data_IF_138703025228
#
_entry.id   IF_138703025228
#
_cell.length_a   1.000
_cell.length_b   1.000
_cell.length_c   1.000
_cell.angle_alpha   90.00
_cell.angle_beta   90.00
_cell.angle_gamma   90.00
#
_symmetry.space_group_name_H-M   'P 1'
#
loop_
_entity.id
_entity.type
_entity.pdbx_description
1 polymer ?
#
# COMPACT_ATOMS: atom_id res chain seq x y z
N UNK A 1 37.78 38.85 -19.44
CA UNK A 1 38.62 38.45 -18.21
C UNK A 1 37.57 38.94 -17.25
N UNK A 2 36.43 37.87 -16.88
CA UNK A 2 36.11 37.86 -15.40
C UNK A 2 36.04 36.33 -14.78
N UNK A 3 36.63 36.52 -13.44
CA UNK A 3 36.77 35.73 -12.15
C UNK A 3 35.84 34.37 -12.24
N UNK A 4 36.43 33.16 -12.43
CA UNK A 4 35.90 31.97 -11.29
C UNK A 4 35.58 32.38 -10.19
N UNK A 5 34.34 31.93 -9.38
CA UNK A 5 34.74 32.17 -7.73
C UNK A 5 34.60 30.38 -7.68
N UNK A 6 35.49 29.61 -6.34
CA UNK A 6 35.42 28.44 -6.66
C UNK A 6 35.10 28.72 -4.68
N UNK A 7 33.89 27.03 -4.46
CA UNK A 7 33.13 27.41 -3.27
C UNK A 7 34.17 26.26 -2.96
N UNK A 8 34.63 26.58 -1.64
CA UNK A 8 35.00 25.76 -0.55
C UNK A 8 34.24 25.66 0.54
N UNK A 9 32.96 24.07 0.60
CA UNK A 9 32.34 23.66 2.27
C UNK A 9 33.11 23.00 2.94
N UNK A 10 33.06 23.68 4.37
CA UNK A 10 33.44 23.27 5.06
C UNK A 10 32.79 22.24 5.80
N UNK A 11 32.55 21.25 5.71
CA UNK A 11 31.74 19.89 6.42
C UNK A 11 32.09 20.04 8.05
N UNK A 12 31.31 20.08 8.48
CA UNK A 12 31.23 20.26 10.33
C UNK A 12 30.24 18.79 10.46
N UNK A 13 31.59 18.06 11.68
CA UNK A 13 31.40 16.65 12.12
C UNK A 13 30.09 16.65 13.20
N UNK A 14 29.78 15.56 13.00
CA UNK A 14 28.73 14.42 13.81
C UNK A 14 29.24 14.46 15.16
N UNK A 15 28.32 14.27 16.16
CA UNK A 15 28.30 14.22 16.94
C UNK A 15 27.04 13.50 18.04
N UNK A 16 26.72 12.27 17.31
CA UNK A 16 25.11 11.65 17.94
C UNK A 16 25.80 11.24 19.57
N UNK A 17 24.78 11.38 20.55
CA UNK A 17 25.29 10.65 21.93
C UNK A 17 24.06 10.47 21.98
N UNK A 18 22.94 9.42 22.11
CA UNK A 18 21.78 8.78 21.95
C UNK A 18 21.80 7.74 22.87
N UNK A 19 21.62 7.97 24.06
CA UNK A 19 22.00 6.54 25.03
C UNK A 19 20.14 5.91 25.05
N UNK A 20 20.29 4.25 24.53
CA UNK A 20 19.45 3.20 24.91
C UNK A 20 19.81 3.15 26.00
N UNK A 21 18.08 2.59 26.48
CA UNK A 21 17.56 1.86 27.85
C UNK A 21 16.19 2.05 28.20
N UNK A 22 15.91 1.18 27.65
CA UNK A 22 14.64 0.23 27.43
C UNK A 22 14.18 -0.08 28.85
N UNK A 23 12.90 -0.10 29.01
CA UNK A 23 12.07 -0.07 29.89
C UNK A 23 11.94 -1.60 30.62
N UNK A 24 11.57 -2.39 31.69
CA UNK A 24 11.74 -3.57 32.15
C UNK A 24 10.74 -3.85 33.45
N UNK A 25 9.70 -4.65 33.38
CA UNK A 25 8.97 -5.23 34.33
C UNK A 25 8.18 -4.58 35.12
N UNK A 26 7.17 -4.80 36.11
CA UNK A 26 6.12 -5.57 35.64
C UNK A 26 5.20 -5.80 36.74
N UNK A 27 3.68 -5.93 36.70
CA UNK A 27 2.65 -6.05 38.18
C UNK A 27 2.01 -7.25 37.56
N UNK A 28 1.91 -8.06 38.13
CA UNK A 28 1.00 -9.35 38.16
C UNK A 28 0.22 -9.09 39.15
N UNK A 29 -1.50 -9.32 39.25
CA UNK A 29 -2.69 -9.69 39.73
C UNK A 29 -3.85 -9.37 39.00
N UNK A 30 -4.24 -10.59 38.84
CA UNK A 30 -5.43 -11.62 40.05
C UNK A 30 -6.59 -11.20 39.81
N UNK A 31 -6.95 -12.69 39.44
CA UNK A 31 -9.00 -12.86 40.03
C UNK A 31 -9.92 -13.06 38.49
N UNK A 32 -10.59 -13.90 38.25
CA UNK A 32 -11.44 -14.43 37.67
C UNK A 32 -12.55 -14.42 38.59
N UNK A 33 -13.75 -14.83 38.07
CA UNK A 33 -14.84 -14.23 37.35
C UNK A 33 -16.25 -14.45 37.98
N UNK A 34 -17.51 -13.58 37.28
CA UNK A 34 -18.38 -14.82 37.14
C UNK A 34 -19.64 -14.50 35.88
N UNK A 35 -20.21 -15.77 35.43
CA UNK A 35 -21.38 -15.96 34.95
C UNK A 35 -22.11 -15.21 32.90
N UNK A 36 -22.59 -16.74 32.91
CA UNK A 36 -23.44 -17.17 31.89
C UNK A 36 -24.86 -17.05 32.27
N UNK A 37 -25.66 -16.21 31.24
CA UNK A 37 -26.63 -16.81 30.53
C UNK A 37 -27.42 -16.31 29.20
N UNK A 38 -27.08 -16.74 27.86
CA UNK A 38 -28.06 -17.65 27.53
C UNK A 38 -29.34 -16.59 26.74
N UNK A 39 -29.44 -17.49 25.13
CA UNK A 39 -30.02 -17.46 24.21
C UNK A 39 -30.71 -16.29 23.40
N UNK A 40 -30.00 -16.14 22.14
CA UNK A 40 -30.95 -16.14 20.89
C UNK A 40 -32.11 -15.15 20.52
N UNK A 41 -31.50 -14.65 19.45
CA UNK A 41 -32.66 -14.13 18.00
C UNK A 41 -32.05 -13.12 17.08
N UNK A 42 -31.86 -14.09 15.89
CA UNK A 42 -32.61 -13.79 14.36
C UNK A 42 -31.98 -12.53 13.84
N UNK A 43 -31.51 -12.05 13.44
CA UNK A 43 -31.21 -11.15 12.25
C UNK A 43 -31.62 -11.35 10.89
N UNK A 44 -32.88 -10.22 10.53
CA UNK A 44 -33.58 -10.44 9.30
C UNK A 44 -32.49 -10.03 8.12
N UNK A 45 -33.06 -10.77 7.01
CA UNK A 45 -32.56 -10.93 5.49
C UNK A 45 -32.96 -9.19 5.21
N UNK A 46 -32.14 -8.13 4.68
CA UNK A 46 -32.95 -7.40 3.62
C UNK A 46 -31.48 -7.31 3.12
N UNK A 47 -31.03 -7.16 1.59
CA UNK A 47 -30.07 -7.40 0.92
C UNK A 47 -30.54 -7.32 -0.47
N UNK A 48 -30.69 -5.92 -0.34
CA UNK A 48 -31.10 -5.36 -2.00
C UNK A 48 -29.50 -4.81 -2.40
N UNK A 49 -29.18 -5.09 -3.52
CA UNK A 49 -28.12 -4.38 -4.45
C UNK A 49 -27.23 -5.47 -4.97
N UNK A 50 -26.92 -5.46 -6.34
CA UNK A 50 -26.28 -5.33 -7.97
C UNK A 50 -24.95 -5.72 -7.76
N UNK A 51 -24.78 -6.36 -8.62
CA UNK A 51 -23.72 -6.67 -9.46
C UNK A 51 -22.21 -7.14 -8.66
N UNK A 52 -21.94 -8.51 -8.06
CA UNK A 52 -20.78 -8.64 -7.77
C UNK A 52 -20.30 -9.25 -9.37
N UNK A 53 -19.37 -8.57 -10.40
CA UNK A 53 -19.63 -8.78 -11.88
C UNK A 53 -17.51 -8.76 -11.38
N UNK A 54 -17.18 -9.07 -10.10
CA UNK A 54 -15.85 -9.01 -9.75
C UNK A 54 -15.42 -9.82 -8.25
N UNK A 55 -16.40 -10.25 -8.11
CA UNK A 55 -16.23 -11.41 -7.01
C UNK A 55 -15.34 -12.70 -7.31
N UNK A 56 -14.41 -12.80 -7.19
CA UNK A 56 -13.52 -14.35 -7.37
C UNK A 56 -12.52 -13.69 -6.13
N UNK A 57 -13.06 -14.33 -5.10
CA UNK A 57 -12.09 -14.21 -3.53
C UNK A 57 -11.80 -15.75 -3.68
N UNK A 58 -10.22 -15.68 -4.53
CA UNK A 58 -9.33 -16.53 -4.07
C UNK A 58 -8.36 -16.43 -4.54
N UNK A 59 -7.94 -15.21 -4.90
CA UNK A 59 -6.03 -14.56 -5.46
C UNK A 59 -4.89 -15.14 -4.11
N UNK A 60 -4.80 -15.75 -4.21
CA UNK A 60 -3.40 -16.74 -3.18
C UNK A 60 -3.32 -15.56 -2.18
N UNK A 61 -3.69 -15.82 -0.94
CA UNK A 61 -3.30 -15.13 -0.50
C UNK A 61 -1.76 -16.05 0.49
N UNK A 62 -0.68 -15.33 -0.38
CA UNK A 62 0.25 -16.07 0.45
C UNK A 62 0.88 -14.99 1.39
N UNK A 63 1.07 -15.60 2.82
CA UNK A 63 1.61 -14.85 3.88
C UNK A 63 2.61 -14.00 4.00
N UNK A 64 3.48 -14.17 2.90
CA UNK A 64 4.58 -13.80 2.77
C UNK A 64 4.91 -12.06 2.18
N UNK A 65 5.33 -11.52 2.68
CA UNK A 65 5.54 -9.81 2.54
C UNK A 65 5.50 -9.53 0.94
N UNK A 66 4.66 -9.29 0.21
CA UNK A 66 4.18 -8.39 -0.69
C UNK A 66 4.87 -7.19 -1.21
N UNK A 67 6.56 -7.66 -2.26
CA UNK A 67 6.92 -5.87 -2.33
C UNK A 67 6.35 -5.35 -3.64
N UNK A 68 5.71 -3.98 -3.47
CA UNK A 68 5.37 -3.33 -4.40
C UNK A 68 6.35 -2.44 -5.53
N UNK A 69 7.12 -2.49 -6.40
CA UNK A 69 8.11 -1.29 -6.91
C UNK A 69 7.55 -0.52 -8.08
N UNK A 70 8.25 0.81 -7.72
CA UNK A 70 7.31 2.03 -8.37
C UNK A 70 8.70 2.45 -9.18
N UNK A 71 8.82 2.66 -10.13
CA UNK A 71 9.77 3.26 -11.20
C UNK A 71 9.24 4.13 -12.14
N UNK A 72 9.58 6.01 -11.90
CA UNK A 72 9.31 6.70 -12.75
C UNK A 72 10.35 7.97 -12.76
N UNK A 73 10.52 8.65 -13.86
CA UNK A 73 11.18 9.98 -14.44
C UNK A 73 11.65 10.78 -12.67
N UNK A 74 10.68 11.33 -12.32
CA UNK A 74 10.27 12.02 -11.06
C UNK A 74 9.82 11.29 -10.02
N UNK A 75 10.15 11.56 -8.84
CA UNK A 75 9.71 11.51 -7.61
C UNK A 75 9.67 12.28 -6.44
N UNK A 76 9.12 12.76 -5.57
CA UNK A 76 8.86 13.70 -4.52
C UNK A 76 7.70 13.01 -3.63
N UNK A 77 8.39 13.24 -2.34
CA UNK A 77 7.06 13.08 -0.80
C UNK A 77 7.40 13.84 -0.19
N UNK A 78 6.15 13.80 0.32
CA UNK A 78 5.81 14.98 1.25
C UNK A 78 5.79 14.08 2.46
N UNK A 79 6.30 14.30 3.56
CA UNK A 79 6.41 13.55 4.91
C UNK A 79 5.49 14.09 5.49
N UNK A 80 5.00 15.26 5.52
CA UNK A 80 3.76 16.22 6.28
C UNK A 80 2.38 15.27 6.00
N UNK A 81 2.14 15.67 4.37
CA UNK A 81 0.93 14.61 4.10
C UNK A 81 0.78 13.29 3.97
N UNK A 82 1.77 12.55 4.48
CA UNK A 82 2.78 11.36 4.32
C UNK A 82 1.80 10.73 2.56
N UNK A 83 2.36 11.83 1.83
CA UNK A 83 1.99 11.27 0.52
C UNK A 83 3.42 11.26 -0.50
N UNK A 84 3.41 10.45 -1.55
CA UNK A 84 4.31 10.34 -2.55
C UNK A 84 4.00 11.06 -4.03
N UNK A 85 4.59 11.38 -4.73
CA UNK A 85 3.87 12.07 -5.96
C UNK A 85 5.01 11.16 -7.13
N UNK A 86 4.80 10.34 -7.49
CA UNK A 86 5.51 9.71 -9.04
C UNK A 86 4.96 10.56 -10.13
N UNK A 87 5.94 11.06 -11.17
CA UNK A 87 5.62 11.50 -12.40
C UNK A 87 6.65 11.23 -13.28
N UNK A 88 5.88 10.98 -14.68
CA UNK A 88 7.04 10.65 -15.92
C UNK A 88 6.82 9.42 -16.28
N UNK A 89 6.27 8.49 -16.81
CA UNK A 89 6.79 7.22 -17.35
C UNK A 89 6.42 6.08 -16.25
N UNK A 90 5.38 6.11 -15.58
CA UNK A 90 4.81 5.78 -14.05
C UNK A 90 4.71 4.12 -14.29
N UNK A 91 5.54 3.04 -13.73
CA UNK A 91 5.45 1.35 -13.81
C UNK A 91 5.15 1.24 -12.35
N UNK A 92 4.49 0.56 -12.17
CA UNK A 92 4.06 -0.13 -10.55
C UNK A 92 4.32 -2.14 -10.96
N UNK A 93 5.17 -2.19 -10.42
CA UNK A 93 5.18 -3.82 -10.54
C UNK A 93 4.80 -4.20 -8.70
N UNK A 94 3.95 -4.92 -8.95
CA UNK A 94 3.42 -5.77 -7.58
C UNK A 94 3.12 -7.29 -8.48
N UNK A 95 3.46 -8.02 -7.24
CA UNK A 95 3.27 -9.73 -7.81
C UNK A 95 1.79 -10.05 -8.13
N UNK A 96 0.67 -8.99 -7.78
CA UNK A 96 -1.07 -9.20 -8.33
C UNK A 96 -1.12 -8.42 -9.70
N UNK A 97 -0.43 -7.39 -10.13
CA UNK A 97 -0.18 -6.72 -10.87
C UNK A 97 0.57 -5.63 -11.70
N UNK A 98 0.10 -5.65 -12.75
CA UNK A 98 1.14 -4.19 -13.14
C UNK A 98 0.47 -3.10 -13.77
N UNK A 99 1.21 -2.03 -13.39
CA UNK A 99 0.09 -0.90 -14.03
C UNK A 99 1.32 -0.02 -14.65
N UNK A 100 0.66 0.92 -15.41
CA UNK A 100 1.59 1.90 -16.12
C UNK A 100 0.72 3.42 -16.25
N UNK A 101 0.91 4.78 -16.20
CA UNK A 101 0.56 5.43 -15.72
C UNK A 101 1.39 7.14 -16.49
N UNK A 102 1.04 7.78 -16.56
CA UNK A 102 2.04 9.43 -16.33
C UNK A 102 2.34 10.16 -15.02
N UNK A 103 1.22 9.52 -14.27
CA UNK A 103 1.25 10.05 -12.89
C UNK A 103 0.57 8.71 -11.86
N UNK A 104 1.57 9.10 -10.61
CA UNK A 104 1.04 8.17 -9.24
C UNK A 104 0.97 9.01 -8.57
N UNK A 105 -0.14 8.72 -7.50
CA UNK A 105 -0.11 9.44 -5.74
C UNK A 105 -0.32 8.37 -5.30
N UNK A 106 0.66 8.51 -3.98
CA UNK A 106 0.32 7.28 -3.33
C UNK A 106 0.83 8.03 -1.82
N UNK A 107 -0.80 7.55 -0.82
CA UNK A 107 -0.98 7.87 0.29
C UNK A 107 -0.13 6.50 1.26
N UNK A 108 0.35 6.98 2.19
CA UNK A 108 1.06 5.92 3.33
C UNK A 108 0.34 6.15 4.72
N UNK A 109 0.46 5.44 5.15
CA UNK A 109 -0.50 5.15 6.80
C UNK A 109 0.14 5.60 7.60
N UNK A 110 -0.30 6.60 8.58
CA UNK A 110 0.32 7.15 9.82
C UNK A 110 0.88 5.97 10.84
N UNK A 111 1.91 5.82 11.56
CA UNK A 111 1.69 5.12 12.74
C UNK A 111 3.03 4.22 12.91
N UNK A 112 2.90 3.49 13.74
CA UNK A 112 4.14 2.48 13.71
C UNK A 112 3.70 1.35 12.70
N UNK A 113 2.97 0.94 11.91
CA UNK A 113 3.03 0.14 10.51
C UNK A 113 2.64 0.74 9.46
N UNK A 114 3.70 1.56 9.36
CA UNK A 114 3.67 2.70 8.08
C UNK A 114 3.46 2.09 6.26
N UNK A 115 2.69 1.90 5.93
CA UNK A 115 2.65 1.08 4.41
C UNK A 115 1.30 1.77 3.54
N UNK A 116 1.49 1.16 2.40
CA UNK A 116 0.34 1.91 1.72
C UNK A 116 -0.88 1.50 1.95
N UNK A 117 -1.45 2.74 1.76
CA UNK A 117 -2.79 2.84 2.31
C UNK A 117 -3.35 3.22 1.20
N UNK A 118 -3.46 3.78 0.08
CA UNK A 118 -4.39 4.14 -1.12
C UNK A 118 -3.13 4.92 -2.24
N UNK A 119 -3.20 4.05 -3.57
CA UNK A 119 -2.86 4.62 -4.59
C UNK A 119 -3.78 5.25 -5.90
N UNK A 120 -3.35 6.94 -6.75
CA UNK A 120 -4.09 7.09 -7.80
C UNK A 120 -2.97 6.93 -8.87
N UNK A 121 -3.47 6.37 -10.06
CA UNK A 121 -2.96 6.64 -11.43
C UNK A 121 -3.75 7.97 -11.99
N UNK A 122 -3.19 8.47 -12.53
CA UNK A 122 -3.59 9.42 -13.48
C UNK A 122 -2.94 9.69 -14.99
N UNK A 123 -3.56 9.54 -15.79
CA UNK A 123 -3.10 9.27 -17.52
C UNK A 123 -2.42 8.18 -18.15
N UNK A 124 -3.14 7.95 -19.48
CA UNK A 124 -2.63 7.24 -20.17
C UNK A 124 -2.42 5.40 -19.21
N UNK A 125 -3.56 5.43 -18.32
CA UNK A 125 -3.37 4.41 -17.04
C UNK A 125 -3.90 2.98 -17.74
N UNK A 126 -2.77 1.67 -17.80
CA UNK A 126 -2.69 0.43 -18.41
C UNK A 126 -3.08 -0.43 -17.54
N UNK A 127 -3.87 -1.14 -16.74
CA UNK A 127 -3.58 -2.38 -15.59
C UNK A 127 -3.46 -3.82 -16.23
N UNK A 128 -2.62 -4.66 -16.06
CA UNK A 128 -2.64 -6.13 -16.42
C UNK A 128 -2.63 -6.78 -14.86
N UNK A 129 -3.36 -7.77 -14.83
CA UNK A 129 -3.27 -8.97 -14.17
C UNK A 129 -3.70 -10.44 -14.61
N UNK A 130 -2.30 -11.09 -14.46
CA UNK A 130 -1.96 -12.27 -14.82
C UNK A 130 -2.77 -12.90 -13.24
N UNK A 131 -4.10 -13.93 -14.02
CA UNK A 131 -4.93 -14.53 -12.62
C UNK A 131 -4.03 -16.08 -13.14
N UNK A 132 -3.23 -16.94 -12.37
CA UNK A 132 -3.09 -18.49 -12.22
C UNK A 132 -4.37 -19.53 -12.51
N UNK A 133 -4.26 -20.64 -13.52
CA UNK A 133 -5.30 -21.21 -13.61
C UNK A 133 -5.18 -22.87 -12.52
N UNK A 134 -6.31 -22.68 -11.48
CA UNK A 134 -6.15 -23.32 -10.42
C UNK A 134 -5.81 -24.92 -10.95
N UNK A 135 -6.19 -25.22 -12.14
CA UNK A 135 -5.81 -26.73 -12.59
C UNK A 135 -4.02 -26.78 -13.24
N UNK A 136 -3.43 -25.69 -13.15
CA UNK A 136 -2.20 -25.45 -13.31
C UNK A 136 -1.80 -25.67 -15.14
N UNK A 137 -3.23 -24.99 -15.52
CA UNK A 137 -3.21 -24.71 -16.93
C UNK A 137 -2.69 -22.80 -17.46
N UNK A 138 -2.51 -22.75 -18.71
CA UNK A 138 -2.12 -21.31 -18.92
C UNK A 138 -2.93 -19.96 -18.13
N UNK A 139 -2.30 -18.95 -17.60
CA UNK A 139 -2.64 -17.97 -16.93
C UNK A 139 -3.76 -17.32 -17.49
N UNK A 140 -4.64 -16.69 -16.81
CA UNK A 140 -5.87 -16.33 -17.38
C UNK A 140 -5.68 -14.96 -17.42
N UNK A 141 -5.45 -13.89 -18.25
CA UNK A 141 -4.86 -12.26 -18.25
C UNK A 141 -5.84 -11.35 -18.51
N UNK A 142 -6.33 -10.26 -17.26
CA UNK A 142 -7.24 -9.49 -17.35
C UNK A 142 -6.20 -8.12 -17.69
N UNK A 143 -6.72 -6.95 -18.71
CA UNK A 143 -6.16 -6.09 -19.03
C UNK A 143 -7.53 -4.64 -18.47
N UNK A 144 -7.39 -3.76 -18.47
CA UNK A 144 -7.82 -2.74 -17.89
C UNK A 144 -7.25 -1.40 -18.77
N UNK A 145 -7.71 -0.45 -19.05
CA UNK A 145 -7.17 0.93 -19.94
C UNK A 145 -8.87 1.79 -19.34
N UNK A 146 -7.58 3.33 -18.72
CA UNK A 146 -8.39 4.17 -18.28
C UNK A 146 -7.74 5.36 -18.01
N UNK A 147 -7.85 6.62 -18.12
CA UNK A 147 -7.56 7.95 -17.88
C UNK A 147 -7.16 8.06 -16.49
N UNK A 148 -8.06 7.13 -15.27
CA UNK A 148 -7.53 7.65 -13.53
C UNK A 148 -7.59 5.82 -13.22
N UNK A 149 -6.79 5.16 -12.22
CA UNK A 149 -7.46 4.24 -11.29
C UNK A 149 -7.14 4.70 -10.06
N UNK A 150 -8.08 3.70 -9.27
CA UNK A 150 -7.65 3.79 -7.70
C UNK A 150 -7.31 2.80 -6.85
N UNK A 151 -6.09 2.70 -6.78
CA UNK A 151 -5.80 1.44 -5.74
C UNK A 151 -6.13 1.44 -4.35
N UNK A 152 -6.61 0.38 -3.84
CA UNK A 152 -7.13 0.41 -2.53
C UNK A 152 -6.76 -0.55 -1.52
N UNK A 153 -5.64 -0.31 -0.52
CA UNK A 153 -4.62 -1.36 -0.13
C UNK A 153 -5.24 -2.62 0.84
N UNK A 154 -6.45 -1.57 1.45
CA UNK A 154 -7.33 -2.36 2.81
C UNK A 154 -7.58 -4.18 2.12
N UNK A 155 -8.70 -3.84 0.63
CA UNK A 155 -9.29 -4.49 -0.23
C UNK A 155 -8.64 -5.25 -1.26
N UNK A 156 -7.32 -4.58 -2.05
CA UNK A 156 -6.69 -5.00 -2.95
C UNK A 156 -7.49 -4.76 -4.02
N UNK A 157 -8.76 -3.86 -4.22
CA UNK A 157 -9.51 -3.23 -5.18
C UNK A 157 -8.89 -2.36 -5.57
N UNK A 158 -9.36 -2.00 -7.38
CA UNK A 158 -8.97 -1.50 -8.25
C UNK A 158 -10.16 -0.77 -8.81
N UNK A 159 -10.45 0.34 -9.05
CA UNK A 159 -11.55 1.59 -9.18
C UNK A 159 -11.21 2.84 -10.40
#
# INVERSE_FOLDING_TARGET
MKRVGALILLMACVTMAQLHGQTAASATDSRTPPKKPEKAATEKEDESSTNKLFGGSNALQSNEPTTTEIYADEAFFDSSKSMGIFSGRVKVTDPRFNLQSDKLTVFISKGENQGLERAIAEGNVGLVRDRPDPNGGPPTRAVGRADKATYTAATGDVE
#
